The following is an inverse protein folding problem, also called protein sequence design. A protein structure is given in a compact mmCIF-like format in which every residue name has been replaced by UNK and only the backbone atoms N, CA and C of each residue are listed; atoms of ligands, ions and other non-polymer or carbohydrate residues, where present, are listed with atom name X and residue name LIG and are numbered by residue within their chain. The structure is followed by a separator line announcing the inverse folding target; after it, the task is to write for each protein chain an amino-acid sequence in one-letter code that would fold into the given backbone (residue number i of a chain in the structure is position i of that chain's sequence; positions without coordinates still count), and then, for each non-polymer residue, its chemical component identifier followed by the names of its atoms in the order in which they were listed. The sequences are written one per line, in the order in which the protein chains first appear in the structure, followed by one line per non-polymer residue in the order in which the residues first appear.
data_IF_720631381442
#
_entry.id   IF_720631381442
#
_cell.length_a   1.000
_cell.length_b   1.000
_cell.length_c   1.000
_cell.angle_alpha   90.00
_cell.angle_beta   90.00
_cell.angle_gamma   90.00
#
_symmetry.space_group_name_H-M   'P 1'
#
loop_
_entity.id
_entity.type
_entity.pdbx_description
1 polymer ?
#
# COMPACT_ATOMS: atom_id res chain seq x y z
N UNK A 1 -0.97 41.86 -70.56
CA UNK A 1 -2.36 40.91 -70.31
C UNK A 1 -1.18 39.56 -69.89
N UNK A 2 -1.38 39.26 -68.43
CA UNK A 2 -1.10 38.47 -67.68
C UNK A 2 -1.51 36.71 -67.81
N UNK A 3 -0.58 35.76 -66.81
CA UNK A 3 -1.10 34.83 -66.69
C UNK A 3 -0.35 34.38 -64.93
N UNK A 4 -1.56 34.58 -64.19
CA UNK A 4 -1.86 33.84 -63.46
C UNK A 4 -1.40 32.99 -62.21
N UNK A 5 -0.99 33.69 -61.08
CA UNK A 5 -1.28 32.74 -59.62
C UNK A 5 -1.06 30.79 -59.91
N UNK A 6 0.20 30.71 -59.50
CA UNK A 6 0.59 29.47 -58.90
C UNK A 6 1.43 29.14 -57.93
N UNK A 7 2.05 30.35 -57.72
CA UNK A 7 3.47 29.93 -56.76
C UNK A 7 3.47 30.58 -55.66
N UNK A 8 2.40 30.70 -54.88
CA UNK A 8 2.00 31.02 -53.32
C UNK A 8 1.76 30.07 -52.86
N UNK A 9 1.38 29.02 -52.81
CA UNK A 9 0.98 27.68 -52.11
C UNK A 9 2.13 27.01 -51.28
N UNK A 10 3.30 27.31 -51.74
CA UNK A 10 4.33 26.19 -51.03
C UNK A 10 4.92 26.66 -50.34
N UNK A 11 4.48 27.54 -48.93
CA UNK A 11 5.69 27.92 -48.05
C UNK A 11 4.64 28.16 -46.58
N UNK A 12 3.94 27.12 -46.38
CA UNK A 12 3.31 27.39 -44.95
C UNK A 12 2.49 25.83 -44.84
N UNK A 13 3.66 24.89 -44.51
CA UNK A 13 2.81 24.12 -44.19
C UNK A 13 3.91 24.27 -42.54
N UNK A 14 3.70 25.12 -42.10
CA UNK A 14 4.10 25.00 -40.46
C UNK A 14 3.52 23.52 -39.98
N UNK A 15 4.93 22.97 -39.29
CA UNK A 15 4.83 21.82 -38.94
C UNK A 15 4.15 21.47 -37.39
N UNK A 16 2.30 21.81 -37.47
CA UNK A 16 2.26 21.57 -36.52
C UNK A 16 2.22 20.59 -35.56
N UNK A 17 3.00 20.40 -34.64
CA UNK A 17 2.97 18.58 -34.25
C UNK A 17 1.77 18.98 -33.49
N UNK A 18 0.66 17.71 -34.12
CA UNK A 18 -0.50 17.87 -33.00
C UNK A 18 -0.27 16.93 -31.52
N UNK A 19 -0.78 17.82 -30.35
CA UNK A 19 -0.29 17.77 -29.37
C UNK A 19 -0.24 16.41 -28.91
N UNK A 20 0.19 15.52 -28.36
CA UNK A 20 -0.07 14.26 -27.98
C UNK A 20 -1.19 13.81 -26.78
N UNK A 21 -2.69 13.25 -26.82
CA UNK A 21 -3.94 13.24 -26.80
C UNK A 21 -4.10 11.59 -26.04
N UNK A 22 -3.88 11.50 -25.03
CA UNK A 22 -3.59 10.20 -24.45
C UNK A 22 -5.53 10.08 -24.14
N UNK A 23 -5.61 9.10 -25.31
CA UNK A 23 -7.60 8.94 -25.82
C UNK A 23 -8.05 7.86 -25.10
N UNK A 24 -7.28 7.31 -24.42
CA UNK A 24 -7.53 5.94 -23.54
C UNK A 24 -7.05 6.00 -21.65
N UNK A 25 -7.21 7.49 -21.60
CA UNK A 25 -6.59 7.68 -19.83
C UNK A 25 -7.43 6.86 -18.83
N UNK A 26 -8.95 6.83 -19.41
CA UNK A 26 -10.13 6.29 -18.40
C UNK A 26 -9.78 4.84 -18.43
N UNK A 27 -9.12 4.29 -19.69
CA UNK A 27 -8.86 2.41 -19.48
C UNK A 27 -7.06 2.67 -18.66
N UNK A 28 -6.30 3.52 -18.90
CA UNK A 28 -5.43 3.17 -17.97
C UNK A 28 -5.50 3.49 -16.61
N UNK A 29 -6.15 4.73 -16.32
CA UNK A 29 -6.63 4.58 -14.91
C UNK A 29 -7.42 3.91 -14.10
N UNK A 30 -8.27 3.16 -14.73
CA UNK A 30 -9.12 2.04 -14.65
C UNK A 30 -8.33 1.08 -14.00
N UNK A 31 -7.60 0.45 -15.16
CA UNK A 31 -6.55 -0.72 -14.84
C UNK A 31 -5.77 -0.41 -13.40
N UNK A 32 -5.32 0.57 -13.39
CA UNK A 32 -4.52 0.47 -12.10
C UNK A 32 -5.01 0.70 -10.82
N UNK A 33 -6.48 1.00 -10.64
CA UNK A 33 -6.94 0.85 -9.14
C UNK A 33 -7.94 -0.02 -9.48
N UNK A 34 -8.08 -0.57 -10.69
CA UNK A 34 -9.14 -1.59 -10.25
C UNK A 34 -9.35 -2.61 -9.28
N UNK A 35 -7.93 -3.39 -8.52
CA UNK A 35 -7.79 -4.54 -7.76
C UNK A 35 -8.57 -3.61 -6.69
N UNK A 36 -7.59 -2.19 -6.15
CA UNK A 36 -7.97 -1.44 -4.78
C UNK A 36 -9.62 -1.35 -5.19
N UNK A 37 -10.44 -0.67 -6.16
CA UNK A 37 -11.70 0.04 -6.30
C UNK A 37 -12.28 -1.33 -6.38
N UNK A 38 -12.20 -2.34 -6.58
CA UNK A 38 -13.14 -3.48 -6.36
C UNK A 38 -13.15 -4.23 -4.67
N UNK A 39 -11.52 -4.25 -3.65
CA UNK A 39 -11.68 -4.65 -2.72
C UNK A 39 -12.25 -3.36 -1.71
N UNK A 40 -11.96 -2.38 -1.94
CA UNK A 40 -12.41 -1.84 -1.02
C UNK A 40 -13.57 -0.60 -1.34
N UNK A 41 -14.68 -0.95 -2.45
CA UNK A 41 -15.90 -0.58 -2.74
C UNK A 41 -17.15 -1.07 -1.79
N UNK A 42 -17.07 -2.56 -1.41
CA UNK A 42 -18.18 -2.81 -0.88
C UNK A 42 -18.07 -2.97 0.73
N UNK A 43 -16.17 -2.51 1.32
CA UNK A 43 -16.17 -2.27 2.29
C UNK A 43 -16.14 -0.76 3.00
N UNK A 44 -16.44 -0.07 1.95
CA UNK A 44 -16.84 1.00 2.30
C UNK A 44 -15.56 2.57 2.17
N UNK A 45 -14.70 1.93 1.94
CA UNK A 45 -13.29 2.98 1.77
C UNK A 45 -13.00 3.70 0.50
N UNK A 46 -13.66 3.15 -0.23
CA UNK A 46 -13.59 3.61 -1.78
C UNK A 46 -13.82 5.07 -1.77
N UNK A 47 -13.21 5.90 -2.45
CA UNK A 47 -13.54 6.94 -2.27
C UNK A 47 -14.61 7.06 -3.19
N UNK A 48 -16.37 7.15 -2.97
CA UNK A 48 -17.16 7.43 -4.16
C UNK A 48 -17.30 8.26 -4.92
N UNK A 49 -17.65 8.48 -6.02
CA UNK A 49 -17.79 9.62 -7.14
C UNK A 49 -19.16 9.78 -7.23
N UNK A 50 -19.74 10.83 -6.89
CA UNK A 50 -20.80 11.53 -7.33
C UNK A 50 -22.15 11.50 -6.04
N UNK A 51 -22.86 12.81 -5.96
CA UNK A 51 -23.94 13.29 -5.26
C UNK A 51 -23.79 13.53 -3.96
N UNK A 52 -23.40 14.66 -3.30
CA UNK A 52 -23.69 14.98 -1.80
C UNK A 52 -24.96 14.46 -1.37
N UNK A 53 -26.08 13.93 -2.03
CA UNK A 53 -27.44 13.61 -1.23
C UNK A 53 -27.48 12.51 0.02
N UNK A 54 -28.46 13.27 0.89
CA UNK A 54 -28.72 12.82 1.91
C UNK A 54 -28.70 11.09 1.61
N UNK A 55 -29.25 10.76 1.27
CA UNK A 55 -29.66 9.67 0.92
C UNK A 55 -27.97 8.86 0.91
N UNK A 56 -27.54 9.37 -0.22
CA UNK A 56 -25.96 8.67 -0.58
C UNK A 56 -25.10 8.75 1.35
N UNK A 57 -25.14 9.65 1.31
CA UNK A 57 -24.20 10.07 2.96
C UNK A 57 -24.40 9.01 4.05
N UNK A 58 -25.91 8.76 4.08
CA UNK A 58 -26.50 8.16 5.14
C UNK A 58 -26.37 6.40 4.64
N UNK A 59 -26.49 6.18 3.55
CA UNK A 59 -25.96 4.62 2.92
C UNK A 59 -24.70 4.39 3.25
N UNK A 60 -23.63 5.53 2.96
CA UNK A 60 -22.67 5.08 3.11
C UNK A 60 -21.69 5.16 4.63
N UNK A 61 -22.93 5.91 6.01
CA UNK A 61 -22.40 5.60 7.21
C UNK A 61 -22.83 4.33 7.28
N UNK A 62 -24.29 3.70 7.43
CA UNK A 62 -24.75 2.43 7.29
C UNK A 62 -23.98 1.51 7.45
N UNK A 63 -23.09 1.52 6.25
CA UNK A 63 -21.97 0.49 5.78
C UNK A 63 -21.04 0.68 6.50
N UNK A 64 -20.35 1.59 6.82
CA UNK A 64 -19.25 1.60 7.53
C UNK A 64 -19.70 1.42 9.30
N UNK A 65 -20.79 1.91 9.78
CA UNK A 65 -21.24 1.48 10.98
C UNK A 65 -21.38 -0.65 10.96
N UNK A 66 -21.98 -0.46 9.80
CA UNK A 66 -22.02 -2.51 9.91
C UNK A 66 -20.81 -3.08 9.51
N UNK A 67 -19.80 -2.54 8.88
CA UNK A 67 -18.51 -3.48 8.64
C UNK A 67 -17.66 -3.08 10.41
N UNK A 68 -17.48 -2.03 10.54
CA UNK A 68 -17.19 -1.98 11.76
C UNK A 68 -17.85 -2.70 13.06
N UNK A 69 -18.65 -3.28 13.23
CA UNK A 69 -19.57 -3.91 14.04
C UNK A 69 -18.82 -5.45 13.96
N UNK A 70 -19.34 -5.87 12.67
CA UNK A 70 -18.54 -7.00 12.25
C UNK A 70 -17.63 -7.25 12.59
N UNK A 71 -16.62 -6.80 12.41
CA UNK A 71 -15.23 -6.51 12.94
C UNK A 71 -15.01 -6.56 14.44
N UNK A 72 -16.04 -6.51 15.31
CA UNK A 72 -15.83 -6.34 16.55
C UNK A 72 -16.42 -7.04 16.90
N UNK A 73 -17.38 -7.45 16.29
CA UNK A 73 -18.16 -9.09 16.78
C UNK A 73 -17.12 -10.49 17.18
N UNK A 74 -16.09 -10.07 16.29
CA UNK A 74 -15.14 -11.00 16.26
C UNK A 74 -14.26 -10.37 17.19
N UNK A 75 -13.78 -9.36 16.96
CA UNK A 75 -12.36 -9.03 17.99
C UNK A 75 -12.98 -9.09 19.26
N UNK A 76 -13.54 -8.76 20.07
CA UNK A 76 -14.12 -8.53 21.29
C UNK A 76 -14.01 -9.61 21.79
N UNK A 77 -15.32 -10.34 21.50
CA UNK A 77 -14.92 -12.27 22.03
C UNK A 77 -13.94 -13.00 21.89
N UNK A 78 -12.86 -12.69 21.33
CA UNK A 78 -11.65 -13.21 21.02
C UNK A 78 -10.86 -12.55 22.00
N UNK A 79 -11.10 -10.96 22.27
CA UNK A 79 -10.36 -10.15 23.49
C UNK A 79 -10.99 -10.75 25.00
N UNK A 80 -12.18 -11.30 24.77
CA UNK A 80 -12.28 -11.76 25.71
C UNK A 80 -11.99 -13.21 26.80
N UNK A 81 -11.83 -14.20 25.36
CA UNK A 81 -11.54 -15.50 25.69
C UNK A 81 -9.77 -15.37 25.80
N UNK A 82 -9.36 -14.80 25.37
CA UNK A 82 -7.99 -14.49 25.41
C UNK A 82 -7.66 -13.78 27.15
N UNK A 83 -7.94 -13.45 27.29
CA UNK A 83 -7.80 -12.49 28.29
C UNK A 83 -8.32 -13.13 30.20
N UNK A 84 -9.99 -13.71 29.89
CA UNK A 84 -10.56 -14.12 30.97
C UNK A 84 -9.97 -15.54 30.88
N UNK A 85 -9.68 -16.52 29.98
CA UNK A 85 -9.77 -17.87 29.87
C UNK A 85 -8.34 -18.69 29.56
N UNK A 86 -7.52 -17.71 28.65
CA UNK A 86 -5.94 -18.50 28.81
C UNK A 86 -5.23 -18.13 29.64
N UNK A 87 -5.53 -19.38 29.99
CA UNK A 87 -4.64 -19.87 32.31
C UNK A 87 -3.06 -19.98 31.64
N UNK A 88 -2.73 -20.88 30.01
CA UNK A 88 -1.52 -20.99 29.37
C UNK A 88 -0.54 -20.36 28.78
N UNK A 89 0.78 -20.04 29.05
CA UNK A 89 1.13 -19.04 28.60
C UNK A 89 1.25 -19.83 27.16
N UNK A 90 2.10 -20.74 26.80
CA UNK A 90 1.75 -21.25 25.64
C UNK A 90 0.92 -20.94 24.28
N UNK A 91 -0.68 -21.37 24.93
CA UNK A 91 -1.68 -21.59 23.65
C UNK A 91 -2.05 -19.82 23.95
N UNK A 92 -1.43 -18.88 24.85
CA UNK A 92 -1.95 -17.14 24.53
C UNK A 92 -1.01 -16.90 23.49
N UNK A 93 -0.07 -17.34 23.84
CA UNK A 93 1.26 -16.48 22.42
C UNK A 93 1.26 -17.27 21.25
N UNK A 94 0.33 -18.05 20.88
CA UNK A 94 -0.35 -18.52 19.61
C UNK A 94 -1.52 -18.16 19.53
N UNK A 95 -2.32 -17.39 20.28
CA UNK A 95 -3.00 -16.71 19.68
C UNK A 95 -3.23 -15.24 19.96
N UNK A 96 -2.87 -14.56 20.64
CA UNK A 96 -1.73 -13.02 20.12
C UNK A 96 -1.54 -12.27 19.20
N UNK A 97 -1.05 -13.59 18.06
CA UNK A 97 -0.63 -12.65 17.09
C UNK A 97 -2.07 -12.57 15.88
N UNK A 98 -3.18 -13.33 16.41
CA UNK A 98 -4.42 -13.49 15.51
C UNK A 98 -5.04 -12.26 15.50
N UNK A 99 -5.16 -11.80 17.55
CA UNK A 99 -5.96 -10.77 18.13
C UNK A 99 -5.09 -9.08 17.54
N UNK A 100 -3.86 -9.42 17.45
CA UNK A 100 -2.61 -8.54 17.03
C UNK A 100 -2.97 -7.66 15.57
N UNK A 101 -3.33 -8.92 14.23
CA UNK A 101 -3.84 -8.68 13.28
C UNK A 101 -5.20 -8.43 13.44
N UNK A 102 -6.15 -8.22 13.89
CA UNK A 102 -7.06 -8.03 13.95
C UNK A 102 -7.33 -6.45 13.94
N UNK A 103 -6.60 -6.38 15.41
CA UNK A 103 -6.73 -5.33 16.00
C UNK A 103 -5.90 -4.28 14.96
N UNK A 104 -4.99 -4.51 14.26
CA UNK A 104 -4.43 -3.58 13.08
C UNK A 104 -4.89 -3.02 12.30
N UNK A 105 -6.28 -4.27 11.81
CA UNK A 105 -6.75 -4.17 10.32
C UNK A 105 -8.03 -3.15 10.99
N UNK A 106 -8.66 -3.14 12.49
CA UNK A 106 -9.97 -2.46 12.97
C UNK A 106 -8.93 -0.68 12.79
N UNK A 107 -7.28 -0.08 13.27
CA UNK A 107 -7.00 0.80 13.27
C UNK A 107 -6.72 0.95 11.38
N UNK A 108 -6.48 0.56 10.69
CA UNK A 108 -6.51 1.05 9.43
C UNK A 108 -7.40 1.16 9.14
N UNK A 109 -8.32 0.75 9.04
CA UNK A 109 -9.86 0.67 8.70
C UNK A 109 -10.55 1.97 9.09
N UNK A 110 -10.27 2.70 10.32
CA UNK A 110 -10.61 4.11 11.02
C UNK A 110 -9.59 5.00 9.99
N UNK A 111 -8.07 4.70 10.07
CA UNK A 111 -7.59 5.62 9.59
C UNK A 111 -7.65 6.35 7.75
N UNK A 112 -8.06 4.93 7.29
CA UNK A 112 -8.37 4.97 6.02
C UNK A 112 -10.09 6.02 5.54
N UNK A 113 -10.58 5.59 6.55
CA UNK A 113 -11.93 6.78 6.99
C UNK A 113 -11.51 8.08 7.21
N UNK A 114 -10.74 8.28 7.95
CA UNK A 114 -9.95 9.34 8.86
C UNK A 114 -9.62 10.51 7.32
N UNK A 115 -8.51 9.43 6.95
CA UNK A 115 -7.42 10.19 5.36
C UNK A 115 -8.28 10.15 3.71
N UNK A 116 -9.19 9.77 4.05
CA UNK A 116 -10.80 9.73 2.73
C UNK A 116 -10.61 10.68 2.18
N UNK A 117 -9.87 11.94 2.08
CA UNK A 117 -10.17 12.98 1.58
C UNK A 117 -8.79 13.30 0.85
N UNK A 118 -7.56 13.02 1.41
CA UNK A 118 -6.92 12.92 1.02
C UNK A 118 -6.19 11.95 0.19
N UNK A 119 -6.62 10.90 0.16
CA UNK A 119 -6.88 9.44 -0.33
C UNK A 119 -7.62 9.78 -1.83
N UNK A 120 -8.89 10.62 -1.81
CA UNK A 120 -9.26 10.84 -3.20
C UNK A 120 -8.53 11.65 -4.01
N UNK A 121 -8.17 12.83 -2.77
CA UNK A 121 -7.37 13.83 -3.85
C UNK A 121 -5.78 13.17 -4.94
N UNK A 122 -5.24 12.29 -4.22
CA UNK A 122 -4.41 11.73 -4.88
C UNK A 122 -5.08 10.58 -5.82
N UNK A 123 -5.57 10.11 -5.85
CA UNK A 123 -6.65 9.21 -6.99
C UNK A 123 -6.89 10.40 -8.13
N UNK A 124 -7.85 11.36 -7.68
CA UNK A 124 -8.24 12.80 -8.96
C UNK A 124 -6.69 13.44 -9.67
N UNK A 125 -5.81 13.54 -8.90
CA UNK A 125 -4.48 13.77 -9.42
C UNK A 125 -4.07 12.91 -10.04
N UNK A 126 -3.40 11.62 -9.96
CA UNK A 126 -3.36 10.48 -10.69
C UNK A 126 -4.53 10.31 -12.09
N UNK A 127 -5.75 10.66 -11.60
CA UNK A 127 -6.19 10.35 -13.78
C UNK A 127 -6.01 11.49 -14.26
N UNK A 128 -5.66 12.72 -13.66
CA UNK A 128 -5.15 14.24 -14.01
C UNK A 128 -4.09 13.93 -15.13
N UNK A 129 -3.01 13.33 -14.52
CA UNK A 129 -1.73 12.94 -14.72
C UNK A 129 -1.84 11.85 -16.34
N UNK A 130 -2.62 10.86 -16.01
CA UNK A 130 -2.67 10.06 -16.75
C UNK A 130 -3.74 10.60 -18.43
N UNK A 131 -4.91 11.64 -17.84
CA UNK A 131 -4.84 12.62 -18.74
C UNK A 131 -4.29 13.62 -19.24
N UNK A 132 -3.42 13.95 -19.06
CA UNK A 132 -2.15 15.41 -19.47
C UNK A 132 -1.13 14.42 -20.16
N UNK A 133 -1.19 13.40 -19.91
CA UNK A 133 0.53 12.99 -20.06
C UNK A 133 0.65 13.20 -21.87
N UNK A 134 1.87 13.79 -21.90
CA UNK A 134 2.55 14.64 -22.85
C UNK A 134 3.02 13.90 -24.40
N UNK A 135 3.37 12.48 -23.77
CA UNK A 135 3.92 11.63 -24.18
C UNK A 135 3.60 9.98 -24.38
N UNK A 136 3.76 9.44 -25.42
CA UNK A 136 3.79 7.84 -25.59
C UNK A 136 4.54 7.26 -24.41
N UNK A 137 6.04 8.03 -24.67
CA UNK A 137 7.10 7.52 -23.98
C UNK A 137 6.92 7.75 -22.25
N UNK A 138 6.41 8.83 -21.95
CA UNK A 138 5.69 8.99 -20.94
C UNK A 138 4.67 8.11 -20.06
N UNK A 139 3.97 7.81 -21.04
CA UNK A 139 2.67 6.76 -20.80
C UNK A 139 3.49 5.53 -20.35
N UNK A 140 4.23 4.71 -21.29
CA UNK A 140 4.63 3.74 -21.23
C UNK A 140 5.50 3.48 -19.82
N UNK A 141 5.96 4.48 -19.53
CA UNK A 141 6.74 4.48 -18.15
C UNK A 141 5.78 4.43 -17.01
N UNK A 142 4.49 5.35 -17.29
CA UNK A 142 3.58 5.31 -16.27
C UNK A 142 2.71 3.40 -15.93
N UNK A 143 2.59 2.70 -17.44
CA UNK A 143 1.97 1.86 -17.29
C UNK A 143 2.95 0.40 -16.67
N UNK A 144 4.23 0.56 -16.72
CA UNK A 144 5.57 -0.50 -16.53
C UNK A 144 5.19 -0.53 -14.76
N UNK A 145 5.32 1.14 -14.03
CA UNK A 145 4.57 1.44 -12.56
C UNK A 145 3.86 0.90 -12.78
N UNK A 146 2.57 1.36 -12.69
CA UNK A 146 1.51 0.47 -12.63
C UNK A 146 1.13 -1.09 -13.09
N UNK A 147 2.08 -1.84 -13.69
CA UNK A 147 1.87 -3.51 -13.89
C UNK A 147 3.19 -3.87 -12.39
N UNK A 148 3.89 -2.99 -12.11
CA UNK A 148 4.93 -3.20 -11.05
C UNK A 148 4.18 -3.81 -9.65
N UNK A 149 3.17 -2.42 -9.43
CA UNK A 149 2.07 -2.18 -8.26
C UNK A 149 1.26 -3.50 -8.21
N UNK A 150 1.12 -3.50 -9.47
CA UNK A 150 0.01 -4.77 -9.66
C UNK A 150 0.30 -5.97 -9.49
N UNK A 151 1.80 -6.32 -9.51
CA UNK A 151 2.87 -6.95 -9.45
C UNK A 151 2.64 -7.59 -7.69
N UNK A 152 2.89 -6.60 -7.27
CA UNK A 152 2.89 -6.52 -5.35
C UNK A 152 1.56 -6.59 -4.79
N UNK A 153 0.47 -6.19 -5.41
CA UNK A 153 -0.46 -6.26 -5.06
C UNK A 153 -1.31 -8.06 -5.24
N UNK A 154 -0.80 -8.38 -6.28
CA UNK A 154 -1.59 -9.98 -6.61
C UNK A 154 -0.44 -10.81 -5.41
N UNK A 155 0.88 -10.60 -5.72
CA UNK A 155 2.02 -11.65 -4.56
C UNK A 155 1.34 -11.04 -2.99
N UNK A 156 0.85 -10.07 -2.69
CA UNK A 156 0.09 -10.09 -1.30
C UNK A 156 -1.55 -10.48 -1.44
N UNK A 157 -2.04 -10.75 -2.55
CA UNK A 157 -3.56 -10.89 -2.48
C UNK A 157 -3.17 -12.82 -2.19
N UNK A 158 -2.21 -13.42 -3.22
CA UNK A 158 -2.48 -14.72 -3.11
C UNK A 158 -1.59 -15.54 -1.65
N UNK A 159 -0.77 -14.45 -1.23
CA UNK A 159 -0.03 -14.77 0.35
C UNK A 159 -1.01 -14.61 1.24
N UNK A 160 -1.64 -13.81 1.26
CA UNK A 160 -2.92 -13.53 2.14
C UNK A 160 -3.93 -14.22 2.13
N UNK A 161 -4.91 -14.85 0.88
CA UNK A 161 -5.73 -15.81 1.02
C UNK A 161 -5.25 -17.57 0.41
N UNK A 162 -4.23 -17.10 0.22
CA UNK A 162 -3.56 -18.61 0.28
C UNK A 162 -2.90 -19.15 1.80
N UNK A 163 -2.49 -18.14 2.41
CA UNK A 163 -2.21 -18.60 3.87
C UNK A 163 -3.05 -18.52 5.17
N UNK A 164 -3.43 -17.60 5.18
CA UNK A 164 -4.52 -17.15 5.93
C UNK A 164 -5.93 -17.55 5.85
N UNK A 165 -6.58 -17.91 4.85
CA UNK A 165 -7.63 -18.26 5.05
C UNK A 165 -7.81 -20.22 5.14
N UNK A 166 -6.53 -20.92 4.35
CA UNK A 166 -6.27 -22.14 4.49
C UNK A 166 -6.32 -22.28 6.10
N UNK A 167 -5.55 -21.59 7.03
CA UNK A 167 -5.12 -21.53 8.26
C UNK A 167 -6.45 -21.57 8.90
N UNK A 168 -7.43 -20.70 8.90
CA UNK A 168 -8.77 -20.47 9.59
C UNK A 168 -9.70 -21.19 9.51
N UNK A 169 -9.96 -22.06 8.05
CA UNK A 169 -10.48 -23.28 7.97
C UNK A 169 -10.39 -24.50 7.51
N UNK A 170 -9.04 -24.86 7.87
CA UNK A 170 -8.28 -26.25 8.11
C UNK A 170 -7.98 -26.54 9.35
N UNK A 171 -7.36 -25.40 10.04
CA UNK A 171 -6.55 -25.67 11.65
C UNK A 171 -7.68 -26.42 12.34
N UNK A 172 -9.08 -25.22 12.40
CA UNK A 172 -9.86 -25.97 13.28
C UNK A 172 -10.26 -27.55 12.73
N UNK A 173 -10.56 -28.04 11.82
CA UNK A 173 -11.21 -29.39 11.42
C UNK A 173 -9.98 -30.42 11.63
N UNK A 174 -8.92 -30.19 11.88
CA UNK A 174 -7.83 -30.62 12.14
C UNK A 174 -7.16 -31.17 13.71
N UNK A 175 -7.95 -29.92 14.16
CA UNK A 175 -7.65 -29.83 15.87
C UNK A 175 -8.62 -31.13 16.52
N UNK A 176 -7.85 -31.56 17.49
CA UNK A 176 -8.85 -32.40 18.41
C UNK A 176 -9.94 -32.00 18.56
N UNK A 177 -11.23 -32.44 18.81
CA UNK A 177 -12.43 -32.12 18.82
C UNK A 177 -12.61 -31.72 20.69
N UNK A 178 -12.83 -30.55 20.89
CA UNK A 178 -13.54 -30.18 22.04
C UNK A 178 -14.51 -31.06 22.89
N UNK A 179 -14.67 -31.29 23.58
CA UNK A 179 -15.56 -31.72 24.94
C UNK A 179 -17.04 -30.83 24.85
N UNK A 180 -17.78 -31.17 24.47
CA UNK A 180 -19.35 -30.14 25.02
C UNK A 180 -19.33 -30.29 26.56
N UNK A 181 -19.48 -29.34 26.94
CA UNK A 181 -19.67 -29.57 28.97
C UNK A 181 -21.37 -29.98 28.89
N UNK A 182 -21.82 -30.00 27.97
CA UNK A 182 -23.41 -29.76 28.77
C UNK A 182 -23.95 -31.80 28.02
N UNK A 183 -23.23 -32.19 26.99
CA UNK A 183 -23.40 -33.40 26.57
C UNK A 183 -22.59 -34.63 26.25
N UNK A 184 -21.18 -33.99 26.67
CA UNK A 184 -20.15 -34.48 26.50
C UNK A 184 -19.62 -35.33 24.49
N UNK A 185 -20.61 -34.47 24.13
CA UNK A 185 -20.86 -34.86 22.71
C UNK A 185 -19.16 -33.66 22.32
N UNK A 186 -18.61 -34.59 21.22
CA UNK A 186 -17.44 -34.12 20.39
C UNK A 186 -17.99 -32.70 19.62
N UNK A 187 -16.87 -31.50 19.73
CA UNK A 187 -16.98 -30.63 18.33
C UNK A 187 -15.83 -30.07 18.15
N UNK A 188 -15.97 -29.39 16.60
CA UNK A 188 -14.66 -29.02 16.18
C UNK A 188 -14.59 -27.73 16.67
N UNK A 189 -13.17 -27.08 17.31
CA UNK A 189 -12.81 -25.93 17.71
C UNK A 189 -13.35 -24.79 16.71
N UNK A 190 -13.64 -23.75 17.80
CA UNK A 190 -13.52 -22.66 16.54
C UNK A 190 -12.38 -22.04 16.06
N UNK A 191 -12.55 -21.59 14.48
CA UNK A 191 -11.27 -20.58 14.15
C UNK A 191 -10.35 -19.65 14.85
N UNK A 192 -11.71 -18.56 15.27
CA UNK A 192 -10.72 -18.00 16.75
C UNK A 192 -11.77 -18.14 17.71
N UNK A 193 -11.00 -18.62 18.60
CA UNK A 193 -11.19 -18.73 20.04
C UNK A 193 -11.63 -17.86 20.79
N UNK A 194 -13.67 -17.57 20.68
CA UNK A 194 -14.52 -16.50 21.35
C UNK A 194 -15.34 -16.67 22.27
N UNK A 195 -15.93 -15.73 23.22
CA UNK A 195 -16.77 -16.02 24.48
C UNK A 195 -17.76 -14.89 24.17
N UNK A 196 -18.76 -15.52 23.35
CA UNK A 196 -19.81 -14.61 23.46
C UNK A 196 -20.90 -14.02 24.94
N UNK A 197 -20.77 -12.96 25.71
CA UNK A 197 -21.51 -12.81 26.48
C UNK A 197 -22.94 -13.11 26.91
N UNK A 198 -23.96 -13.05 25.10
CA UNK A 198 -24.90 -12.52 24.99
C UNK A 198 -25.72 -14.37 24.94
N UNK A 199 -24.98 -14.96 24.32
CA UNK A 199 -25.44 -16.52 23.87
C UNK A 199 -24.69 -17.88 24.25
N UNK A 200 -25.10 -18.60 24.61
CA UNK A 200 -23.93 -19.84 25.34
C UNK A 200 -23.89 -21.06 23.43
N UNK A 201 -22.86 -20.62 22.73
CA UNK A 201 -22.64 -21.05 21.83
C UNK A 201 -22.55 -22.53 21.08
N UNK A 202 -22.28 -23.18 22.85
CA UNK A 202 -22.33 -25.03 22.12
C UNK A 202 -23.42 -25.18 21.82
N UNK A 203 -24.66 -24.77 21.76
CA UNK A 203 -25.83 -25.30 21.38
C UNK A 203 -26.03 -25.31 19.53
N UNK A 204 -25.73 -26.31 18.98
CA UNK A 204 -26.39 -26.66 17.41
C UNK A 204 -27.89 -26.64 17.32
N UNK A 205 -28.08 -25.37 16.64
CA UNK A 205 -27.89 -25.11 15.55
C UNK A 205 -26.41 -23.36 15.13
N UNK A 206 -26.93 -22.78 16.31
CA UNK A 206 -25.92 -21.78 16.45
C UNK A 206 -24.57 -21.76 16.37
N UNK A 207 -23.63 -22.69 16.86
CA UNK A 207 -22.49 -23.28 16.95
C UNK A 207 -21.90 -22.95 15.37
N UNK A 208 -22.76 -23.55 14.40
CA UNK A 208 -22.14 -23.79 12.98
C UNK A 208 -22.67 -22.58 12.33
N UNK A 209 -23.90 -21.18 12.84
CA UNK A 209 -23.63 -20.61 12.17
C UNK A 209 -22.41 -19.30 12.80
N UNK A 210 -22.05 -19.59 13.76
CA UNK A 210 -20.86 -18.60 14.13
C UNK A 210 -19.66 -19.01 13.67
N UNK A 211 -19.22 -20.27 13.74
CA UNK A 211 -18.24 -20.68 12.70
C UNK A 211 -18.20 -20.23 11.19
N UNK A 212 -19.28 -19.89 10.85
CA UNK A 212 -19.31 -19.66 9.31
C UNK A 212 -19.35 -17.72 9.23
N UNK A 213 -19.65 -17.79 10.34
CA UNK A 213 -19.80 -16.30 11.01
C UNK A 213 -18.29 -15.66 10.47
N UNK A 214 -17.23 -15.87 11.30
CA UNK A 214 -16.24 -16.31 11.92
C UNK A 214 -15.40 -16.25 10.58
N UNK A 215 -15.80 -17.12 9.69
CA UNK A 215 -14.82 -17.09 8.45
C UNK A 215 -15.04 -16.03 7.34
N UNK A 216 -16.48 -15.59 7.48
CA UNK A 216 -17.20 -14.30 6.82
C UNK A 216 -16.47 -13.30 7.16
N UNK A 217 -16.31 -13.01 8.65
CA UNK A 217 -15.77 -11.55 8.91
C UNK A 217 -14.35 -11.45 8.81
N UNK A 218 -13.67 -13.02 8.86
CA UNK A 218 -12.28 -13.09 8.56
C UNK A 218 -11.69 -12.71 7.27
N UNK A 219 -12.51 -12.81 6.14
CA UNK A 219 -12.33 -12.74 4.97
C UNK A 219 -12.78 -11.52 4.80
N UNK A 220 -13.67 -10.76 5.50
CA UNK A 220 -13.80 -9.34 5.21
C UNK A 220 -12.35 -8.49 5.65
N UNK A 221 -12.24 -8.71 6.62
CA UNK A 221 -10.51 -8.18 7.32
C UNK A 221 -9.38 -8.80 6.36
N UNK A 222 -9.26 -9.61 6.17
CA UNK A 222 -8.23 -10.01 4.73
C UNK A 222 -8.56 -9.32 3.73
N UNK A 223 -9.65 -8.94 3.28
CA UNK A 223 -10.41 -7.97 2.35
C UNK A 223 -9.81 -6.51 2.03
N UNK A 224 -10.58 -6.39 3.53
CA UNK A 224 -9.81 -4.95 4.50
C UNK A 224 -8.24 -4.73 3.82
N UNK A 225 -7.58 -5.35 4.65
CA UNK A 225 -6.13 -5.23 4.58
C UNK A 225 -5.43 -5.07 3.14
N UNK A 226 -5.77 -6.45 2.27
CA UNK A 226 -5.49 -6.80 1.41
C UNK A 226 -5.68 -5.37 0.16
N UNK A 227 -6.86 -4.75 0.26
CA UNK A 227 -7.36 -3.46 -0.33
C UNK A 227 -6.60 -2.38 0.05
N UNK A 228 -6.14 -2.35 0.95
CA UNK A 228 -5.52 -1.13 1.75
C UNK A 228 -4.60 -1.32 1.16
N UNK A 229 -3.37 -2.62 1.10
CA UNK A 229 -1.79 -2.67 0.66
C UNK A 229 -2.09 -2.03 -1.11
N UNK A 230 -3.17 -2.77 -1.94
CA UNK A 230 -3.39 -2.15 -2.99
C UNK A 230 -3.25 -0.91 -3.53
N UNK A 231 -4.38 -0.50 -2.58
CA UNK A 231 -4.34 1.01 -3.10
C UNK A 231 -3.01 2.08 -2.62
N UNK A 232 -2.34 1.52 -1.89
CA UNK A 232 -0.83 2.01 -1.14
C UNK A 232 0.17 1.35 -2.30
N UNK A 233 0.03 0.18 -3.08
CA UNK A 233 1.15 -0.05 -3.95
C UNK A 233 0.74 0.59 -5.28
N UNK A 234 -0.48 1.37 -5.36
CA UNK A 234 -0.83 1.89 -6.57
C UNK A 234 -0.45 3.56 -6.52
N UNK A 235 -1.03 4.08 -5.51
CA UNK A 235 -0.25 5.27 -5.06
C UNK A 235 1.04 5.83 -5.00
N UNK A 236 1.39 4.68 -4.25
CA UNK A 236 3.19 5.16 -4.33
C UNK A 236 3.73 4.58 -5.27
N UNK A 237 3.37 3.60 -6.38
CA UNK A 237 3.97 3.60 -7.28
C UNK A 237 3.86 4.33 -8.46
N UNK A 238 2.78 5.43 -8.50
CA UNK A 238 2.49 6.36 -8.93
C UNK A 238 3.65 7.35 -9.01
N UNK A 239 3.87 7.85 -7.68
CA UNK A 239 4.74 8.57 -7.14
C UNK A 239 6.32 8.20 -7.55
N UNK A 240 6.57 6.74 -7.47
CA UNK A 240 7.95 6.90 -8.11
C UNK A 240 7.81 6.69 -9.60
N UNK A 241 6.68 6.65 -10.43
CA UNK A 241 6.63 7.12 -12.01
C UNK A 241 6.67 8.58 -11.88
N UNK A 242 6.33 9.66 -11.30
CA UNK A 242 6.37 11.17 -11.37
C UNK A 242 8.18 11.25 -11.24
N UNK A 243 8.48 10.85 -10.55
CA UNK A 243 10.24 10.84 -9.91
C UNK A 243 10.52 10.47 -11.39
N UNK A 244 10.38 9.45 -12.24
CA UNK A 244 10.98 8.61 -12.86
C UNK A 244 10.82 9.31 -14.36
N UNK A 245 9.10 9.70 -14.55
CA UNK A 245 9.21 10.62 -15.97
C UNK A 245 10.33 12.35 -15.58
N UNK A 246 10.17 12.53 -14.40
CA UNK A 246 10.64 14.04 -14.23
C UNK A 246 12.56 13.56 -14.51
N UNK A 247 13.01 12.56 -14.23
CA UNK A 247 14.25 11.93 -14.60
C UNK A 247 14.89 11.89 -16.27
N UNK A 248 13.79 11.18 -16.69
CA UNK A 248 13.86 11.14 -17.93
C UNK A 248 13.47 12.61 -19.21
N UNK A 249 12.48 13.40 -18.38
CA UNK A 249 12.58 14.59 -18.61
C UNK A 249 14.05 15.04 -18.93
N UNK A 250 14.62 15.48 -17.85
CA UNK A 250 15.65 15.71 -17.74
C UNK A 250 16.91 15.56 -18.02
N UNK A 251 16.99 14.17 -18.08
CA UNK A 251 18.32 12.94 -19.60
C UNK A 251 17.98 13.81 -20.75
N UNK A 252 16.89 14.07 -21.17
CA UNK A 252 16.10 14.71 -22.48
C UNK A 252 16.99 15.79 -22.86
N UNK A 253 17.00 16.52 -21.97
CA UNK A 253 17.94 18.07 -21.58
C UNK A 253 19.04 17.94 -21.94
N UNK A 254 19.65 16.63 -21.05
CA UNK A 254 21.37 16.73 -21.19
C UNK A 254 21.76 16.29 -22.81
N UNK A 255 20.91 15.40 -23.06
CA UNK A 255 21.35 14.63 -24.50
C UNK A 255 21.02 15.58 -25.66
N UNK A 256 20.43 16.40 -25.64
CA UNK A 256 20.21 17.57 -26.71
C UNK A 256 21.57 18.28 -27.53
N UNK A 257 22.94 17.83 -26.28
CA UNK A 257 23.59 18.47 -26.37
C UNK A 257 24.62 18.74 -28.08
N UNK A 258 23.75 18.54 -29.04
CA UNK A 258 24.43 19.74 -30.20
C UNK A 258 23.40 20.14 -30.72
N UNK A 259 23.46 21.96 -29.78
CA UNK A 259 22.89 22.91 -29.97
C UNK A 259 23.55 24.22 -30.78
N UNK A 260 24.02 25.00 -31.38
CA UNK A 260 24.66 26.49 -31.22
C UNK A 260 24.44 27.54 -30.65
N UNK A 261 25.16 28.02 -29.91
CA UNK A 261 25.25 28.60 -28.41
C UNK A 261 24.15 30.31 -28.85
N UNK A 262 23.65 30.59 -29.66
CA UNK A 262 22.87 31.57 -30.07
C UNK A 262 21.42 31.74 -30.07
N UNK A 263 21.09 30.73 -30.89
CA UNK A 263 19.04 30.21 -31.01
C UNK A 263 18.23 29.86 -30.25
N UNK A 264 18.74 29.32 -29.14
CA UNK A 264 17.69 28.37 -28.25
C UNK A 264 17.67 28.53 -26.70
N UNK A 265 17.71 30.07 -26.56
CA UNK A 265 17.47 30.26 -25.11
C UNK A 265 16.27 30.87 -24.45
N UNK A 266 14.83 30.87 -25.28
CA UNK A 266 13.56 30.70 -24.38
C UNK A 266 13.31 29.29 -24.31
N UNK A 267 13.63 28.67 -25.26
CA UNK A 267 12.62 27.32 -25.12
C UNK A 267 13.47 26.31 -24.21
N UNK A 268 15.06 26.35 -24.35
CA UNK A 268 15.84 25.77 -22.53
C UNK A 268 15.00 26.37 -21.24
N UNK A 269 14.91 27.60 -21.10
CA UNK A 269 14.32 28.26 -20.06
C UNK A 269 13.11 27.49 -19.76
N UNK A 270 11.89 27.92 -20.51
CA UNK A 270 10.91 27.26 -20.70
C UNK A 270 10.68 25.53 -20.12
N UNK A 271 11.44 24.62 -20.80
CA UNK A 271 11.37 23.28 -20.42
C UNK A 271 11.87 22.91 -18.99
N UNK A 272 12.94 23.97 -18.79
CA UNK A 272 13.52 23.42 -16.67
C UNK A 272 12.36 23.75 -16.44
N UNK A 273 11.85 25.23 -16.32
CA UNK A 273 10.61 25.61 -15.68
C UNK A 273 9.56 25.08 -15.43
N UNK A 274 9.26 23.81 -16.80
CA UNK A 274 7.93 22.64 -17.00
C UNK A 274 8.61 21.68 -16.01
N UNK A 275 10.13 20.97 -15.83
CA UNK A 275 10.38 20.37 -15.00
C UNK A 275 10.59 20.51 -13.90
N UNK A 276 10.83 21.91 -12.91
CA UNK A 276 10.30 22.61 -11.55
C UNK A 276 9.39 22.06 -11.25
N UNK A 277 8.38 22.66 -11.84
CA UNK A 277 7.07 22.65 -11.67
C UNK A 277 6.40 21.04 -11.61
N UNK A 278 6.82 20.45 -12.40
CA UNK A 278 6.61 18.53 -12.28
C UNK A 278 7.35 18.12 -11.30
N UNK A 279 8.76 18.08 -10.65
CA UNK A 279 9.31 18.04 -9.81
C UNK A 279 8.24 18.52 -8.52
N UNK A 280 8.02 19.34 -8.62
CA UNK A 280 7.69 19.97 -7.21
C UNK A 280 6.25 19.39 -7.22
N UNK A 281 5.19 19.25 -8.06
CA UNK A 281 4.49 18.50 -8.42
C UNK A 281 4.41 17.13 -7.31
N UNK A 282 5.48 16.07 -8.05
CA UNK A 282 5.78 14.92 -7.60
C UNK A 282 6.13 14.65 -6.08
N UNK A 283 6.42 15.78 -5.72
CA UNK A 283 6.95 16.12 -3.88
C UNK A 283 5.98 16.60 -3.04
N UNK A 284 4.96 17.13 -4.21
CA UNK A 284 3.67 17.67 -3.44
C UNK A 284 2.70 16.66 -3.23
N UNK A 285 2.17 15.22 -4.12
CA UNK A 285 2.21 14.65 -4.36
C UNK A 285 2.25 12.96 -3.18
N UNK A 286 3.79 13.31 -3.01
CA UNK A 286 4.25 12.31 -1.82
C UNK A 286 3.86 12.49 -0.54
N UNK A 287 4.46 13.89 -0.41
CA UNK A 287 3.75 15.07 0.75
C UNK A 287 2.39 14.24 1.29
N UNK A 288 1.83 14.22 0.27
CA UNK A 288 0.36 14.27 0.47
C UNK A 288 0.38 12.41 1.08
N UNK A 289 0.84 11.44 0.21
CA UNK A 289 0.81 10.10 0.41
C UNK A 289 1.26 9.62 1.82
N UNK A 290 2.33 10.29 2.12
CA UNK A 290 2.81 10.73 3.52
C UNK A 290 2.11 10.95 4.54
N UNK A 291 1.39 12.21 4.73
CA UNK A 291 0.07 12.16 5.27
C UNK A 291 -0.92 11.16 5.42
N UNK A 292 -0.76 11.08 4.52
CA UNK A 292 -2.43 9.97 3.95
C UNK A 292 -1.93 8.78 5.22
N UNK A 293 -0.69 7.92 5.27
CA UNK A 293 -0.87 6.79 4.96
C UNK A 293 0.36 6.17 6.46
N UNK A 294 1.03 7.90 7.02
CA UNK A 294 1.58 7.33 8.14
C UNK A 294 1.70 6.64 9.13
N UNK A 295 0.45 6.65 9.67
CA UNK A 295 -0.52 6.04 10.88
C UNK A 295 -0.18 4.62 10.63
N UNK A 296 -0.94 4.28 9.43
CA UNK A 296 -0.66 2.98 8.43
C UNK A 296 0.47 1.80 8.64
N UNK A 297 1.55 2.87 7.68
CA UNK A 297 2.98 2.34 7.62
C UNK A 297 3.48 1.81 9.52
N UNK A 298 3.22 2.91 10.49
CA UNK A 298 3.87 3.01 11.32
C UNK A 298 3.15 1.63 12.55
N UNK A 299 1.73 1.60 12.00
CA UNK A 299 0.65 0.51 12.65
C UNK A 299 1.59 -1.06 11.93
N UNK A 300 1.48 -0.92 11.05
CA UNK A 300 1.93 -2.12 10.17
C UNK A 300 3.57 -2.57 10.86
N UNK A 301 5.01 -1.27 10.60
CA UNK A 301 5.67 -1.84 10.73
C UNK A 301 6.19 -2.62 12.57
N UNK A 302 5.17 -1.98 13.29
CA UNK A 302 5.20 -2.37 15.04
C UNK A 302 4.19 -3.46 15.06
N UNK A 303 3.13 -3.55 14.27
CA UNK A 303 2.76 -4.52 14.24
C UNK A 303 2.99 -5.93 13.47
N UNK A 304 3.56 -5.85 12.62
CA UNK A 304 4.18 -6.95 11.75
C UNK A 304 5.22 -7.29 12.79
N UNK A 305 6.03 -6.62 13.35
CA UNK A 305 7.22 -6.68 14.46
C UNK A 305 6.46 -8.04 15.71
N UNK A 306 5.35 -7.21 16.03
CA UNK A 306 4.83 -8.19 16.97
C UNK A 306 4.51 -9.60 16.62
N UNK A 307 3.66 -9.50 15.50
CA UNK A 307 2.99 -10.78 14.61
C UNK A 307 4.43 -11.81 13.95
N UNK A 308 5.16 -11.48 13.90
CA UNK A 308 6.18 -12.32 13.44
C UNK A 308 7.41 -12.65 14.72
N UNK A 309 6.94 -12.20 15.70
CA UNK A 309 7.89 -12.73 16.88
C UNK A 309 6.81 -13.82 17.69
N UNK A 310 5.28 -13.73 18.06
CA UNK A 310 4.68 -14.92 18.24
C UNK A 310 4.58 -15.70 17.04
N UNK A 311 4.33 -15.40 15.49
CA UNK A 311 4.62 -16.97 14.85
C UNK A 311 6.24 -17.48 14.65
N UNK A 312 7.26 -16.83 15.51
CA UNK A 312 8.19 -17.41 15.29
C UNK A 312 8.46 -17.99 16.57
N UNK A 313 7.82 -17.57 17.69
CA UNK A 313 7.42 -18.39 19.15
C UNK A 313 6.91 -19.59 18.55
N UNK A 314 5.36 -19.54 18.30
CA UNK A 314 4.47 -20.54 17.42
C UNK A 314 5.65 -21.95 16.94
N UNK A 315 5.77 -21.21 16.04
CA UNK A 315 7.00 -22.31 15.24
C UNK A 315 8.22 -22.86 16.14
N UNK A 316 8.67 -22.42 17.23
CA UNK A 316 9.69 -23.41 18.24
C UNK A 316 8.87 -24.28 19.19
N UNK A 317 7.27 -23.61 19.38
CA UNK A 317 6.69 -24.74 20.02
C UNK A 317 6.04 -25.85 20.15
N UNK A 318 5.80 -25.81 18.06
CA UNK A 318 5.29 -26.59 17.64
C UNK A 318 6.61 -27.84 16.99
N UNK A 319 7.90 -27.33 17.16
CA UNK A 319 9.15 -28.19 17.02
C UNK A 319 9.57 -28.88 18.18
N UNK A 320 9.06 -28.46 19.26
CA UNK A 320 9.15 -29.17 20.68
C UNK A 320 8.10 -30.46 20.65
N UNK A 321 6.52 -30.11 20.33
CA UNK A 321 5.63 -30.89 20.93
C UNK A 321 5.39 -31.51 19.19
N UNK A 322 6.51 -31.97 18.47
CA UNK A 322 6.85 -32.45 17.13
C UNK A 322 5.61 -32.55 16.28
N UNK A 323 4.43 -31.50 16.15
CA UNK A 323 3.75 -31.27 15.75
C UNK A 323 3.83 -30.18 14.16
N UNK A 324 4.42 -31.36 12.89
CA UNK A 324 5.20 -30.71 11.81
C UNK A 324 3.73 -29.69 10.95
N UNK A 325 2.45 -29.74 11.14
CA UNK A 325 1.23 -29.60 10.23
C UNK A 325 1.36 -27.85 11.02
N UNK A 326 1.56 -27.59 12.25
CA UNK A 326 1.43 -26.75 12.96
C UNK A 326 2.47 -25.94 12.66
N UNK A 327 4.17 -26.66 12.59
CA UNK A 327 4.73 -25.68 12.08
C UNK A 327 5.24 -25.15 10.66
N UNK A 328 4.46 -25.98 9.57
CA UNK A 328 4.42 -25.26 8.25
C UNK A 328 3.72 -24.43 8.59
N UNK A 329 2.28 -24.48 8.72
CA UNK A 329 1.29 -23.63 9.20
C UNK A 329 1.65 -22.25 9.36
N UNK A 330 2.83 -22.30 10.68
CA UNK A 330 2.94 -20.92 11.10
C UNK A 330 4.37 -20.31 10.22
N UNK A 331 4.96 -20.95 9.92
CA UNK A 331 6.24 -20.85 9.09
C UNK A 331 5.16 -20.02 7.56
N UNK A 332 4.56 -20.48 6.83
CA UNK A 332 3.74 -20.04 5.74
C UNK A 332 3.03 -18.35 6.21
N UNK A 333 2.72 -18.66 7.30
CA UNK A 333 1.95 -17.10 7.85
C UNK A 333 3.22 -16.13 8.29
N UNK A 334 4.45 -16.20 8.83
CA UNK A 334 5.62 -15.71 9.03
C UNK A 334 5.97 -15.37 7.56
N UNK A 335 6.44 -16.58 6.28
CA UNK A 335 6.45 -16.08 4.90
C UNK A 335 6.07 -14.76 4.44
N UNK A 336 4.27 -15.16 4.83
CA UNK A 336 3.59 -13.93 4.01
C UNK A 336 3.97 -12.84 4.66
N UNK A 337 3.92 -12.72 5.86
CA UNK A 337 3.80 -11.41 6.68
C UNK A 337 5.55 -10.43 6.64
N UNK A 338 6.42 -11.50 6.46
CA UNK A 338 7.99 -11.04 5.74
C UNK A 338 7.71 -10.04 4.44
N UNK A 339 7.17 -10.98 3.20
CA UNK A 339 6.84 -10.80 2.17
C UNK A 339 6.05 -8.96 1.76
N UNK A 340 5.34 -8.99 2.38
CA UNK A 340 4.39 -7.69 2.92
C UNK A 340 5.11 -6.72 3.55
N UNK A 341 5.91 -7.22 5.05
CA UNK A 341 6.50 -5.68 5.14
C UNK A 341 7.83 -5.74 3.79
N UNK A 342 8.04 -6.55 3.61
CA UNK A 342 9.97 -6.28 2.57
C UNK A 342 8.99 -5.68 1.37
N UNK A 343 7.82 -6.19 0.96
CA UNK A 343 7.26 -4.92 -0.24
C UNK A 343 7.09 -3.58 -0.01
N UNK A 344 6.32 -3.46 1.18
CA UNK A 344 6.26 -1.62 1.66
C UNK A 344 7.64 -1.23 1.99
N UNK A 345 8.67 -2.10 2.58
CA UNK A 345 9.95 -1.62 2.57
C UNK A 345 10.61 -0.99 1.33
N UNK A 346 10.27 -1.98 0.16
CA UNK A 346 10.83 -2.04 -1.07
C UNK A 346 10.33 -0.60 -2.04
N UNK A 347 8.79 -0.68 -1.66
CA UNK A 347 8.74 0.69 -2.35
C UNK A 347 9.02 1.93 -2.09
N UNK A 348 8.70 2.23 -0.47
CA UNK A 348 9.60 3.22 -0.19
C UNK A 348 10.87 3.40 -0.34
N UNK A 349 11.59 2.54 -0.35
CA UNK A 349 13.22 2.90 -0.97
C UNK A 349 13.12 3.15 -2.07
N UNK A 350 12.67 2.54 -2.91
CA UNK A 350 12.47 3.23 -4.73
C UNK A 350 11.77 4.23 -4.59
N UNK A 351 10.62 5.02 -3.53
CA UNK A 351 10.83 6.43 -4.31
C UNK A 351 11.69 6.99 -3.58
N UNK A 352 12.27 6.87 -2.53
CA UNK A 352 13.64 7.34 -2.14
C UNK A 352 14.74 7.29 -3.62
N UNK A 353 14.74 6.02 -3.98
CA UNK A 353 15.93 6.18 -4.71
C UNK A 353 15.92 6.79 -5.76
N UNK A 354 14.50 7.07 -6.63
CA UNK A 354 14.27 7.50 -7.72
C UNK A 354 14.03 9.41 -7.13
N UNK A 355 13.98 9.82 -6.44
CA UNK A 355 14.00 11.38 -5.73
C UNK A 355 15.33 11.33 -5.75
N UNK A 356 16.67 10.76 -5.51
CA UNK A 356 17.74 11.19 -5.13
C UNK A 356 18.76 11.13 -6.51
N UNK A 357 18.23 10.50 -7.48
CA UNK A 357 18.43 10.33 -8.51
C UNK A 357 18.43 11.80 -9.66
N UNK A 358 16.97 12.10 -9.43
CA UNK A 358 16.96 13.82 -9.80
C UNK A 358 18.03 14.74 -9.29
N UNK A 359 18.33 14.90 -8.18
CA UNK A 359 19.65 15.87 -7.89
C UNK A 359 20.45 15.42 -8.51
N UNK A 360 21.21 14.07 -8.56
CA UNK A 360 22.24 14.23 -8.94
C UNK A 360 22.62 14.18 -11.20
N UNK A 361 21.35 13.88 -11.36
CA UNK A 361 20.96 14.40 -12.34
C UNK A 361 21.17 15.55 -12.96
N UNK A 362 20.29 16.38 -12.29
CA UNK A 362 20.64 17.93 -12.05
C UNK A 362 22.19 18.61 -11.72
N UNK A 363 22.69 17.79 -11.07
CA UNK A 363 24.03 18.43 -10.60
C UNK A 363 25.10 18.19 -11.96
N UNK A 364 25.02 17.07 -12.76
CA UNK A 364 25.28 16.79 -13.76
C UNK A 364 25.11 17.72 -14.97
N UNK A 365 24.02 18.37 -14.90
CA UNK A 365 24.12 19.41 -15.99
C UNK A 365 25.18 20.62 -15.97
N UNK A 366 25.63 20.77 -16.89
CA UNK A 366 26.60 22.19 -17.19
C UNK A 366 26.05 23.41 -17.16
N UNK A 367 25.39 23.72 -15.73
CA UNK A 367 24.72 25.18 -14.98
C UNK A 367 25.91 25.71 -14.89
N UNK A 368 26.84 26.01 -14.66
CA UNK A 368 27.92 26.90 -15.43
C UNK A 368 27.53 27.86 -16.36
N UNK A 369 27.49 27.08 -17.74
CA UNK A 369 27.15 27.23 -18.71
C UNK A 369 26.32 27.87 -19.05
N UNK A 370 24.93 27.95 -18.25
CA UNK A 370 23.75 28.48 -18.51
C UNK A 370 23.87 29.92 -18.50
N UNK A 371 23.02 30.76 -19.41
CA UNK A 371 23.37 32.10 -20.20
C UNK A 371 22.43 32.89 -19.23
N UNK A 372 21.40 32.53 -18.59
CA UNK A 372 20.19 33.60 -17.34
C UNK A 372 20.48 32.88 -16.21
N UNK A 373 20.72 34.41 -15.55
CA UNK A 373 20.31 34.00 -13.68
C UNK A 373 19.23 33.79 -13.27
N UNK A 374 17.95 33.38 -13.87
CA UNK A 374 17.03 32.91 -13.64
C UNK A 374 17.13 31.36 -13.49
N UNK A 375 17.28 30.75 -14.52
CA UNK A 375 17.45 29.40 -15.13
C UNK A 375 18.58 28.55 -14.04
N UNK A 376 19.84 29.77 -13.79
CA UNK A 376 20.43 29.19 -12.61
C UNK A 376 20.21 28.84 -11.56
N UNK A 377 19.41 30.38 -11.09
CA UNK A 377 19.07 30.07 -9.41
C UNK A 377 17.46 28.66 -9.44
N UNK A 378 17.05 28.75 -10.62
CA UNK A 378 16.22 27.57 -10.58
C UNK A 378 16.71 25.91 -10.57
N UNK A 379 17.82 25.59 -11.39
CA UNK A 379 18.78 24.67 -10.60
C UNK A 379 19.45 24.48 -9.56
N UNK A 380 19.78 25.65 -9.06
CA UNK A 380 20.24 25.50 -7.50
C UNK A 380 19.23 25.13 -6.68
N UNK A 381 17.90 25.64 -6.65
CA UNK A 381 16.85 25.90 -6.32
C UNK A 381 16.17 24.04 -6.01
N UNK A 382 16.50 23.17 -6.94
CA UNK A 382 16.48 22.12 -7.06
C UNK A 382 17.41 21.11 -6.20
N UNK A 383 18.61 21.49 -6.89
CA UNK A 383 19.63 20.72 -6.43
C UNK A 383 19.53 20.77 -4.38
N UNK A 384 19.39 22.24 -4.04
CA UNK A 384 19.17 22.38 -2.72
C UNK A 384 18.04 21.33 -2.21
N UNK A 385 16.99 21.31 -2.66
CA UNK A 385 15.70 20.83 -2.57
C UNK A 385 15.99 18.82 -2.67
N UNK A 386 16.58 18.87 -3.25
CA UNK A 386 16.95 17.26 -3.88
C UNK A 386 18.18 16.82 -2.99
N UNK A 387 18.98 17.73 -2.03
CA UNK A 387 19.57 17.26 -1.25
C UNK A 387 18.60 16.66 0.04
N UNK A 388 17.52 17.54 0.00
CA UNK A 388 16.51 16.41 0.81
C UNK A 388 15.63 15.71 0.11
N UNK A 389 15.79 14.59 -0.36
CA UNK A 389 15.61 13.32 -1.12
C UNK A 389 13.74 12.94 0.02
N UNK A 390 12.69 12.91 -1.13
CA UNK A 390 11.80 12.44 -0.37
C UNK A 390 11.51 11.24 -0.15
N UNK A 391 11.07 10.90 1.35
CA UNK A 391 10.91 9.81 1.97
C UNK A 391 9.62 9.54 2.35
N UNK A 392 9.29 8.24 2.26
CA UNK A 392 8.11 7.91 3.05
C UNK A 392 8.33 7.51 4.82
N UNK A 393 7.71 8.05 5.46
CA UNK A 393 8.04 7.57 6.79
C UNK A 393 6.63 7.26 7.44
N UNK A 394 7.39 6.26 8.50
CA UNK A 394 6.31 5.50 9.46
C UNK A 394 6.28 6.35 10.77
N UNK A 395 4.93 6.81 11.22
CA UNK A 395 5.23 7.79 12.15
C UNK A 395 5.78 9.05 12.27
N UNK A 396 6.41 9.61 11.14
CA UNK A 396 7.43 10.14 11.24
C UNK A 396 8.78 9.73 12.04
N UNK A 397 9.01 8.10 13.05
CA UNK A 397 9.66 8.11 13.28
C UNK A 397 10.71 7.27 13.06
N UNK A 398 10.63 6.57 11.42
CA UNK A 398 10.79 5.68 11.03
C UNK A 398 11.22 6.12 9.47
N UNK A 399 11.99 5.75 8.59
CA UNK A 399 12.56 5.94 7.04
C UNK A 399 11.58 4.69 6.71
N UNK A 400 10.40 4.84 5.44
CA UNK A 400 10.46 2.96 5.24
C UNK A 400 11.48 2.65 4.25
N UNK A 401 12.01 1.90 4.88
CA UNK A 401 13.13 1.51 4.03
C UNK A 401 13.68 0.21 4.61
N UNK A 402 14.48 -0.56 3.43
CA UNK A 402 14.91 -1.87 3.50
C UNK A 402 15.97 -2.29 4.43
N UNK A 403 16.22 -1.32 5.03
CA UNK A 403 17.15 -0.71 6.95
C UNK A 403 15.88 -1.39 7.42
N UNK A 404 14.51 -0.02 7.49
CA UNK A 404 13.35 -0.79 8.37
C UNK A 404 13.24 -1.78 8.35
N UNK A 405 13.03 -3.08 6.99
CA UNK A 405 12.96 -4.35 7.27
C UNK A 405 13.65 -5.23 7.56
N UNK A 406 15.24 -4.75 8.21
CA UNK A 406 16.44 -5.48 8.81
C UNK A 406 16.14 -5.08 10.22
N UNK A 407 15.42 -3.86 10.17
CA UNK A 407 15.44 -3.69 11.62
C UNK A 407 14.21 -4.20 12.37
N UNK A 408 12.98 -4.32 11.37
CA UNK A 408 11.89 -5.24 11.83
C UNK A 408 12.14 -6.74 12.30
N UNK A 409 13.31 -7.48 11.59
CA UNK A 409 13.37 -8.51 11.74
C UNK A 409 14.21 -9.03 12.96
N UNK A 410 15.58 -7.91 13.17
CA UNK A 410 16.47 -7.96 14.03
C UNK A 410 15.52 -8.23 15.17
N UNK A 411 14.59 -6.84 15.47
CA UNK A 411 13.69 -6.71 16.82
C UNK A 411 12.50 -7.47 17.02
N UNK A 412 11.92 -7.96 15.87
CA UNK A 412 11.00 -9.69 16.18
C UNK A 412 11.83 -11.13 17.19
N UNK A 413 13.60 -10.49 16.15
CA UNK A 413 14.07 -12.34 17.36
C UNK A 413 14.73 -11.16 18.51
N UNK A 414 15.05 -10.29 18.96
CA UNK A 414 15.55 -9.77 20.07
C UNK A 414 14.17 -10.24 21.14
N UNK A 415 12.82 -9.68 20.46
CA UNK A 415 11.64 -9.98 21.74
C UNK A 415 11.37 -11.44 21.36
N UNK A 416 11.88 -12.38 20.40
CA UNK A 416 11.38 -13.85 20.66
C UNK A 416 12.52 -14.44 22.27
N UNK A 417 13.81 -13.90 21.95
CA UNK A 417 15.31 -14.33 22.80
C UNK A 417 14.45 -13.42 24.15
N UNK A 418 13.61 -12.47 24.23
CA UNK A 418 13.03 -11.93 25.84
C UNK A 418 12.10 -12.99 26.38
N UNK A 419 11.20 -13.40 25.27
CA UNK A 419 10.16 -14.23 25.59
C UNK A 419 10.53 -15.62 26.03
N UNK A 420 11.59 -16.31 25.44
CA UNK A 420 12.32 -17.15 25.95
C UNK A 420 13.21 -17.24 27.37
N UNK A 421 13.40 -16.45 27.36
CA UNK A 421 14.11 -16.05 28.74
C UNK A 421 13.05 -16.06 29.83
N UNK A 422 12.04 -15.68 29.63
CA UNK A 422 10.72 -15.47 30.45
C UNK A 422 9.88 -16.57 30.70
N UNK A 423 9.79 -17.21 29.74
CA UNK A 423 9.32 -19.04 29.87
C UNK A 423 10.76 -19.85 30.98
N UNK A 424 11.50 -19.61 30.63
CA UNK A 424 12.62 -20.50 31.66
C UNK A 424 12.57 -20.11 32.90
N UNK A 425 12.33 -18.77 33.34
CA UNK A 425 12.56 -18.02 34.47
C UNK A 425 10.80 -18.56 35.40
#
# INVERSE_FOLDING_TARGET
MPPSSSKVAASKSENEKIPYVNRDYLLDTEYVVKVAKTLLTPIGIWPRDGDDSPRSVTIFWMRIVAVFSLMLCLLVPHFTWTFFKAEDLRKLMKIIAAMVFSSLAVLKYWNMIFTKKDIRACLETMEDHYRLVESEEARQIMLKNAKIGRLFTVAYLSLSYGGALPYHIIMPLLQPRVLRQSDNSSMIPLPYPSEYVFFIVEDPPLYQIVFVGQILISSIILTTNTGVYSLIACIVMHCCCLFEVTGHKLERLLDGRSYDKRAVRPDLVKRLVDIVDYHNEAIAYADTIENCLNIVMLSEMGGCTLIICFLEYGILQDLEDADYLGMMTYGVLMTSIFVNVFILSFIGDKVREQSELIGNSMYSIQWMDLPNDFALKNVKFIIARANQPTRLTAGKLFDLSLQGFCDVAKTSMAYLNFLRTLEIT
#
